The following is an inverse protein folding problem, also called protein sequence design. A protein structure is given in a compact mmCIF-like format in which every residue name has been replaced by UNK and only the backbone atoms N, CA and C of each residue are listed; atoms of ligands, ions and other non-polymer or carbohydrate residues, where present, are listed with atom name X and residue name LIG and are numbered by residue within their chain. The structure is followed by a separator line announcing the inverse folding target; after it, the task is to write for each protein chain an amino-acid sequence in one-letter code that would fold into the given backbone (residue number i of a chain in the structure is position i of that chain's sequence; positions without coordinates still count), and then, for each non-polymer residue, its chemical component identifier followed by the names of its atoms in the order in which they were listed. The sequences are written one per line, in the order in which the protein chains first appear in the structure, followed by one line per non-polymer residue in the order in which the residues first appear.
data_IF_278017370322
#
_entry.id   IF_278017370322
#
_cell.length_a   1.000
_cell.length_b   1.000
_cell.length_c   1.000
_cell.angle_alpha   90.00
_cell.angle_beta   90.00
_cell.angle_gamma   90.00
#
_symmetry.space_group_name_H-M   'P 1'
#
loop_
_entity.id
_entity.type
_entity.pdbx_description
1 polymer ?
#
# COMPACT_ATOMS: atom_id res chain seq x y z
N UNK A 1 14.59 5.14 -25.44
CA UNK A 1 14.32 6.04 -24.78
C UNK A 1 13.45 5.79 -23.20
N UNK A 2 14.44 5.45 -22.44
CA UNK A 2 13.87 4.90 -20.96
C UNK A 2 13.76 6.18 -19.87
N UNK A 3 12.22 6.11 -19.79
CA UNK A 3 11.21 6.99 -18.75
C UNK A 3 11.17 5.84 -17.81
N UNK A 4 12.52 5.78 -17.43
CA UNK A 4 12.11 4.86 -15.89
C UNK A 4 11.74 5.45 -14.92
N UNK A 5 10.09 5.73 -15.14
CA UNK A 5 9.30 5.46 -13.86
C UNK A 5 9.50 4.27 -13.14
N UNK A 6 10.39 4.75 -11.88
CA UNK A 6 9.96 2.87 -10.91
C UNK A 6 8.72 2.86 -10.70
N UNK A 7 7.52 1.47 -11.77
CA UNK A 7 6.71 1.31 -10.94
C UNK A 7 7.27 1.01 -9.50
N UNK A 8 5.95 1.26 -8.37
CA UNK A 8 6.62 1.24 -7.11
C UNK A 8 6.66 -0.86 -7.53
N UNK A 9 7.80 -1.18 -7.28
CA UNK A 9 8.03 -2.70 -7.88
C UNK A 9 7.28 -3.25 -8.11
N UNK A 10 7.02 -4.09 -9.36
CA UNK A 10 5.58 -4.48 -9.83
C UNK A 10 5.49 -5.44 -9.38
N UNK A 11 6.35 -6.20 -8.44
CA UNK A 11 6.30 -7.35 -7.23
C UNK A 11 5.16 -6.88 -6.28
N UNK A 12 5.76 -5.43 -5.66
CA UNK A 12 4.84 -5.44 -4.47
C UNK A 12 3.19 -4.88 -4.80
N UNK A 13 3.05 -4.15 -6.03
CA UNK A 13 1.72 -4.07 -6.39
C UNK A 13 1.20 -5.47 -6.31
N UNK A 14 1.80 -6.27 -7.18
CA UNK A 14 0.97 -7.83 -7.10
C UNK A 14 0.91 -7.85 -5.82
N UNK A 15 1.74 -8.14 -4.98
CA UNK A 15 1.65 -8.70 -3.40
C UNK A 15 0.70 -7.71 -2.64
N UNK A 16 0.10 -6.52 -3.16
CA UNK A 16 -0.44 -6.01 -2.37
C UNK A 16 -1.74 -6.46 -3.02
N UNK A 17 -2.32 -6.65 -3.93
CA UNK A 17 -3.27 -7.63 -4.78
C UNK A 17 -3.28 -8.90 -4.10
N UNK A 18 -2.47 -9.55 -4.00
CA UNK A 18 -2.68 -11.27 -3.49
C UNK A 18 -3.08 -10.81 -1.65
N UNK A 19 -2.49 -9.88 -1.50
CA UNK A 19 -3.01 -9.88 0.38
C UNK A 19 -4.40 -9.59 0.75
N UNK A 20 -4.66 -8.75 -0.64
CA UNK A 20 -6.21 -8.04 -0.61
C UNK A 20 -7.04 -9.43 -1.24
N UNK A 21 -7.02 -9.80 -2.12
CA UNK A 21 -7.70 -11.49 -2.32
C UNK A 21 -7.78 -12.31 -1.15
N UNK A 22 -6.18 -12.40 -0.56
CA UNK A 22 -6.53 -13.17 0.51
C UNK A 22 -6.95 -12.56 1.81
N UNK A 23 -7.43 -11.28 1.64
CA UNK A 23 -8.14 -11.04 2.89
C UNK A 23 -7.96 -11.52 3.98
N UNK A 24 -6.25 -10.95 3.91
CA UNK A 24 -5.48 -11.56 5.61
C UNK A 24 -4.94 -9.96 6.39
N UNK A 25 -5.09 -9.93 7.40
CA UNK A 25 -4.52 -8.99 8.18
C UNK A 25 -3.13 -8.99 7.77
N UNK A 26 -2.84 -7.98 7.32
CA UNK A 26 -1.03 -7.28 7.23
C UNK A 26 -0.74 -6.35 7.92
N UNK A 27 0.06 -6.49 8.02
CA UNK A 27 0.98 -5.07 9.13
C UNK A 27 1.48 -4.24 8.04
N UNK A 28 1.22 -3.08 7.70
CA UNK A 28 1.64 -2.32 7.47
C UNK A 28 2.34 -0.84 7.77
N UNK A 29 3.64 -0.83 7.27
CA UNK A 29 4.35 0.16 7.86
C UNK A 29 4.53 1.31 6.87
N UNK A 30 4.04 2.43 7.02
CA UNK A 30 4.31 3.40 6.32
C UNK A 30 4.66 4.96 7.38
N UNK A 31 5.50 5.50 6.12
CA UNK A 31 5.46 7.17 6.83
C UNK A 31 4.83 7.59 6.83
N UNK A 32 4.62 8.83 7.90
CA UNK A 32 3.52 9.47 8.28
C UNK A 32 4.39 10.70 8.80
N UNK A 33 4.00 12.21 7.81
CA UNK A 33 5.09 13.39 9.11
C UNK A 33 6.03 12.91 9.49
N UNK A 34 7.07 12.21 8.45
CA UNK A 34 8.77 11.74 9.30
C UNK A 34 8.26 11.09 10.93
N UNK A 35 7.59 10.57 10.66
CA UNK A 35 6.88 9.73 11.81
C UNK A 35 6.80 7.81 10.77
N UNK A 36 7.69 7.08 11.65
CA UNK A 36 7.10 5.53 10.98
C UNK A 36 6.05 4.98 11.78
N UNK A 37 5.22 4.97 11.33
CA UNK A 37 3.87 4.34 11.70
C UNK A 37 3.42 3.00 11.25
N UNK A 38 2.68 2.20 12.02
CA UNK A 38 3.03 0.42 11.89
C UNK A 38 1.07 0.41 11.58
N UNK A 39 0.53 -0.52 10.86
CA UNK A 39 -0.84 -0.85 11.14
C UNK A 39 -1.05 -2.07 10.70
N UNK A 40 -2.03 -2.95 11.42
CA UNK A 40 -2.19 -4.10 11.56
C UNK A 40 -3.67 -4.46 10.74
N UNK A 41 -3.92 -4.39 9.59
CA UNK A 41 -5.47 -4.61 9.09
C UNK A 41 -5.57 -5.09 7.87
N UNK A 42 -6.70 -5.42 7.09
CA UNK A 42 -6.73 -6.38 6.10
C UNK A 42 -7.41 -4.74 5.00
N UNK A 43 -6.65 -5.16 3.98
CA UNK A 43 -6.61 -4.49 2.86
C UNK A 43 -7.85 -5.12 2.23
N UNK A 44 -9.12 -4.00 2.04
CA UNK A 44 -10.23 -4.77 1.45
C UNK A 44 -9.70 -3.94 0.03
N UNK A 45 -9.56 -2.72 -0.55
CA UNK A 45 -9.93 -2.58 -1.43
C UNK A 45 -8.78 -1.28 -1.95
N UNK A 46 -8.27 -0.79 -3.48
CA UNK A 46 -7.10 -0.33 -3.77
C UNK A 46 -7.68 0.92 -4.68
N UNK A 47 -7.56 2.39 -3.65
CA UNK A 47 -8.01 3.79 -4.79
C UNK A 47 -6.91 4.33 -5.29
N UNK A 48 -7.02 4.60 -6.45
CA UNK A 48 -6.02 5.57 -7.25
C UNK A 48 -6.70 6.88 -7.49
N UNK A 49 -6.26 7.82 -7.31
CA UNK A 49 -6.88 9.16 -7.03
C UNK A 49 -4.96 10.02 -7.73
N UNK A 50 -5.45 10.79 -8.75
CA UNK A 50 -4.31 11.59 -9.04
C UNK A 50 -3.20 11.28 -9.40
N UNK A 51 -3.09 9.76 -10.06
CA UNK A 51 -1.93 8.83 -10.47
C UNK A 51 -1.40 8.11 -9.34
N UNK A 52 -1.92 8.78 -7.95
CA UNK A 52 -1.17 8.19 -7.00
C UNK A 52 -1.99 6.86 -6.32
N UNK A 53 -1.30 5.72 -5.78
CA UNK A 53 -2.23 4.96 -5.11
C UNK A 53 -2.22 4.61 -3.85
N UNK A 54 -3.47 4.60 -3.45
CA UNK A 54 -3.92 4.28 -1.98
C UNK A 54 -4.68 3.00 -1.88
N UNK A 55 -4.15 2.25 -0.29
CA UNK A 55 -4.54 1.29 0.25
C UNK A 55 -5.73 1.59 1.21
N UNK A 56 -6.79 0.91 0.79
CA UNK A 56 -8.26 1.50 1.80
C UNK A 56 -8.07 0.02 2.80
N UNK A 57 -8.09 0.10 4.03
CA UNK A 57 -8.20 -1.06 5.25
C UNK A 57 -9.69 -1.10 5.73
N UNK A 58 -9.70 -2.10 6.11
CA UNK A 58 -10.99 -2.88 7.07
C UNK A 58 -11.55 -1.74 7.50
N UNK A 59 -10.64 -0.89 8.37
CA UNK A 59 -11.19 0.04 9.56
C UNK A 59 -11.29 1.22 9.04
N UNK A 60 -11.40 1.16 7.27
CA UNK A 60 -11.90 2.56 6.98
C UNK A 60 -10.36 3.31 6.96
N UNK A 61 -9.49 2.96 7.25
CA UNK A 61 -8.07 4.00 7.37
C UNK A 61 -7.91 3.82 5.70
N UNK A 62 -6.66 5.00 4.90
CA UNK A 62 -6.34 5.19 3.86
C UNK A 62 -4.98 5.32 3.67
N UNK A 63 -3.79 4.68 3.41
CA UNK A 63 -2.44 4.87 3.50
C UNK A 63 -2.40 5.23 1.68
N UNK A 64 -1.86 5.55 2.20
CA UNK A 64 -0.83 6.26 0.32
C UNK A 64 -0.19 5.12 -0.12
N UNK A 65 0.32 4.17 -0.77
CA UNK A 65 1.19 2.70 -0.88
C UNK A 65 2.85 3.47 -1.24
N UNK A 66 2.71 4.90 -2.06
CA UNK A 66 4.10 5.61 -2.48
C UNK A 66 4.64 5.79 -0.62
N UNK A 67 3.82 5.66 0.30
CA UNK A 67 4.40 6.41 1.82
C UNK A 67 4.67 4.86 2.52
N UNK A 68 4.39 3.62 1.98
CA UNK A 68 4.18 2.47 2.45
C UNK A 68 5.58 2.14 2.36
N UNK A 69 6.57 2.01 3.14
CA UNK A 69 8.09 0.98 3.32
C UNK A 69 8.35 -0.17 3.79
N UNK A 70 6.96 -0.93 4.24
CA UNK A 70 6.92 -2.37 3.97
C UNK A 70 5.69 -3.01 4.58
N UNK A 71 5.75 -4.49 4.57
CA UNK A 71 4.12 -4.99 4.89
C UNK A 71 4.84 -6.63 5.11
N UNK A 72 4.08 -7.18 6.09
CA UNK A 72 4.73 -8.34 6.43
C UNK A 72 3.51 -9.04 7.10
#
# INVERSE_FOLDING_TARGET
MTNSYKPISCHFYDKLEELAVKKQKVKIIYLDNELTLETEDLIVDFKTKNKEEFAILSNGLIIRLDKIVEII
#
